data_IF_466513567392
#
_entry.id   IF_466513567392
#
_cell.length_a   1.000
_cell.length_b   1.000
_cell.length_c   1.000
_cell.angle_alpha   90.00
_cell.angle_beta   90.00
_cell.angle_gamma   90.00
#
_symmetry.space_group_name_H-M   'P 1'
#
loop_
_entity.id
_entity.type
_entity.pdbx_description
1 polymer ?
#
# COMPACT_ATOMS: atom_id res chain seq x y z
N UNK A 1 5.25 -23.90 7.31
CA UNK A 1 5.69 -22.86 7.21
C UNK A 1 5.17 -22.08 5.91
N UNK A 2 4.62 -21.00 5.72
CA UNK A 2 4.22 -20.45 4.38
C UNK A 2 4.65 -19.37 4.05
N UNK A 3 5.43 -19.30 2.74
CA UNK A 3 5.89 -18.26 2.42
C UNK A 3 5.49 -17.47 0.97
N UNK A 4 5.14 -16.50 0.96
CA UNK A 4 4.08 -15.74 -0.11
C UNK A 4 4.94 -14.45 -0.83
N UNK A 5 4.90 -14.49 -1.96
CA UNK A 5 5.11 -13.36 -2.70
C UNK A 5 4.12 -12.35 -3.07
N UNK A 6 4.04 -11.41 -2.59
CA UNK A 6 2.94 -10.26 -3.14
C UNK A 6 4.00 -8.97 -3.65
N UNK A 7 2.57 -8.26 -4.86
CA UNK A 7 2.80 -7.00 -5.11
C UNK A 7 2.33 -5.98 -4.12
N UNK A 8 3.63 -4.75 -3.61
CA UNK A 8 3.36 -3.86 -2.86
C UNK A 8 2.14 -2.91 -3.20
N UNK A 9 1.24 -3.27 -2.92
CA UNK A 9 -0.05 -2.11 -3.12
C UNK A 9 -0.12 -1.09 -2.07
N UNK A 10 -0.74 0.09 -3.12
CA UNK A 10 -1.44 1.36 -2.02
C UNK A 10 -2.86 0.70 -1.40
N UNK A 11 -2.72 1.05 -0.15
CA UNK A 11 -3.40 0.82 1.17
C UNK A 11 -3.91 -1.01 0.74
N UNK A 12 -3.58 -1.83 0.91
CA UNK A 12 -3.94 -3.01 0.25
C UNK A 12 -5.53 -3.45 0.67
N UNK A 13 -6.72 -3.62 0.08
CA UNK A 13 -7.47 -4.59 0.31
C UNK A 13 -7.31 -5.88 1.83
N UNK A 14 -9.08 -5.79 2.08
CA UNK A 14 -8.81 -7.34 3.29
C UNK A 14 -8.20 -8.78 2.79
N UNK A 15 -8.97 -8.90 1.59
CA UNK A 15 -8.59 -9.86 0.84
C UNK A 15 -7.24 -10.11 1.07
N UNK A 16 -6.17 -9.21 0.60
CA UNK A 16 -4.91 -9.57 0.68
C UNK A 16 -4.49 -9.97 1.91
N UNK A 17 -5.17 -8.69 2.85
CA UNK A 17 -4.93 -9.47 4.46
C UNK A 17 -5.12 -10.75 4.90
N UNK A 18 -5.45 -10.97 4.51
CA UNK A 18 -6.77 -12.62 4.86
C UNK A 18 -5.66 -13.49 4.39
N UNK A 19 -4.88 -13.46 2.72
CA UNK A 19 -4.20 -14.03 2.40
C UNK A 19 -3.07 -14.37 3.30
N UNK A 20 -2.56 -13.34 3.58
CA UNK A 20 -1.05 -13.30 4.26
C UNK A 20 -1.23 -13.62 5.69
N UNK A 21 -2.03 -13.37 6.21
CA UNK A 21 -2.80 -13.68 7.98
C UNK A 21 -1.93 -14.64 8.54
N UNK A 22 -2.19 -16.07 7.44
CA UNK A 22 -1.52 -17.25 8.10
C UNK A 22 0.06 -17.13 7.64
N UNK A 23 0.71 -16.65 6.88
CA UNK A 23 1.72 -17.03 5.92
C UNK A 23 3.12 -16.17 7.20
N UNK A 24 4.45 -17.02 6.95
CA UNK A 24 5.67 -16.78 7.98
C UNK A 24 6.10 -15.60 7.30
N UNK A 25 6.28 -15.60 6.20
CA UNK A 25 7.04 -14.49 6.03
C UNK A 25 6.73 -14.14 4.53
N UNK A 26 6.39 -12.68 4.00
CA UNK A 26 6.14 -12.08 2.56
C UNK A 26 7.03 -11.76 2.30
N UNK A 27 7.70 -11.97 1.01
CA UNK A 27 8.44 -11.28 0.31
C UNK A 27 7.74 -10.11 -0.71
N UNK A 28 8.16 -9.11 -1.12
CA UNK A 28 8.23 -8.33 -1.50
C UNK A 28 9.38 -7.96 -2.44
N UNK A 29 9.04 -7.45 -3.85
CA UNK A 29 9.99 -7.01 -4.71
C UNK A 29 9.64 -5.08 -5.52
N UNK A 30 11.03 -4.59 -5.21
CA UNK A 30 10.92 -3.17 -5.51
C UNK A 30 11.21 -2.89 -7.43
N UNK A 31 11.72 -4.16 -8.02
CA UNK A 31 12.44 -4.67 -9.25
C UNK A 31 11.27 -4.39 -9.87
N UNK A 32 9.84 -5.17 -9.73
CA UNK A 32 8.72 -4.84 -10.57
C UNK A 32 8.59 -3.78 -11.79
N UNK A 33 8.62 -3.15 -13.01
CA UNK A 33 8.28 -2.56 -13.84
C UNK A 33 6.63 -1.56 -13.00
N UNK A 34 6.64 -0.43 -12.87
CA UNK A 34 5.01 -0.14 -12.85
C UNK A 34 4.19 -0.23 -14.06
N UNK A 35 3.40 -0.74 -13.34
CA UNK A 35 2.20 -0.88 -14.54
C UNK A 35 1.08 0.38 -14.19
N UNK A 36 0.48 1.17 -15.50
CA UNK A 36 -0.60 2.31 -15.41
C UNK A 36 -1.83 1.41 -15.13
N UNK A 37 -2.84 1.94 -14.31
CA UNK A 37 -3.71 1.47 -13.61
C UNK A 37 -3.99 0.77 -12.79
N UNK A 38 -2.25 0.03 -12.45
CA UNK A 38 -2.77 -0.78 -11.06
C UNK A 38 -2.99 -0.60 -10.35
N UNK A 39 -3.05 -0.99 -8.77
CA UNK A 39 -3.52 -0.78 -7.25
C UNK A 39 -1.75 -0.62 -6.69
N UNK A 40 -0.56 -0.11 -7.42
CA UNK A 40 0.51 0.43 -6.76
C UNK A 40 0.27 1.60 -6.50
N UNK A 41 -0.40 2.56 -7.13
CA UNK A 41 -0.58 3.95 -6.93
C UNK A 41 -2.40 4.26 -6.45
N UNK A 42 -2.96 3.48 -6.45
CA UNK A 42 -4.54 3.55 -6.50
C UNK A 42 -4.95 2.56 -5.54
N UNK A 43 -6.45 2.88 -4.68
CA UNK A 43 -6.87 2.14 -3.99
C UNK A 43 -8.59 2.71 -4.25
N UNK A 44 -9.44 1.41 -4.12
CA UNK A 44 -10.91 1.69 -3.64
C UNK A 44 -11.36 1.92 -2.24
N UNK A 45 -12.32 2.71 -2.13
CA UNK A 45 -13.04 2.91 -0.91
C UNK A 45 -14.26 3.06 -1.22
N UNK A 46 -15.04 2.30 -0.04
CA UNK A 46 -16.44 2.27 0.14
C UNK A 46 -17.22 3.53 0.87
N UNK A 47 -17.51 4.36 -0.22
CA UNK A 47 -18.79 5.42 0.50
C UNK A 47 -20.05 4.95 0.81
N UNK A 48 -21.11 5.81 1.62
CA UNK A 48 -22.11 4.96 1.69
C UNK A 48 -23.09 4.68 0.49
N UNK A 49 -22.81 5.48 -0.74
CA UNK A 49 -23.81 4.91 -1.74
C UNK A 49 -22.88 4.52 -3.03
N UNK A 50 -21.77 4.67 -3.12
CA UNK A 50 -21.01 4.20 -3.91
C UNK A 50 -19.13 3.71 -3.67
N UNK A 51 -18.37 3.16 -4.83
CA UNK A 51 -17.21 2.73 -4.92
C UNK A 51 -16.56 3.86 -5.26
N UNK A 52 -15.17 5.03 -4.60
CA UNK A 52 -14.42 5.74 -5.03
C UNK A 52 -13.05 5.18 -4.96
N UNK A 53 -12.69 5.32 -6.17
CA UNK A 53 -10.89 5.46 -5.92
C UNK A 53 -10.20 6.61 -5.89
N UNK A 54 -9.36 6.16 -5.02
CA UNK A 54 -8.14 7.40 -4.54
C UNK A 54 -6.77 6.72 -5.33
N UNK A 55 -6.36 7.99 -6.13
CA UNK A 55 -5.02 7.47 -7.22
C UNK A 55 -4.11 8.57 -6.18
N UNK A 56 -2.69 7.81 -6.12
CA UNK A 56 -1.65 9.02 -5.69
C UNK A 56 -1.16 9.26 -7.38
N UNK A 57 -0.64 10.62 -7.60
CA UNK A 57 -0.07 11.18 -8.65
C UNK A 57 1.35 10.77 -8.29
N UNK A 58 2.09 10.01 -9.36
CA UNK A 58 3.01 9.85 -9.67
C UNK A 58 4.41 10.68 -10.94
N UNK A 59 5.61 11.10 -10.90
CA UNK A 59 6.44 11.50 -11.74
C UNK A 59 5.89 11.16 -13.19
N UNK A 60 5.73 11.87 -14.22
CA UNK A 60 5.85 11.23 -15.63
C UNK A 60 4.52 10.81 -15.44
N UNK A 61 4.35 10.87 -16.89
CA UNK A 61 2.90 10.53 -17.39
C UNK A 61 2.67 8.37 -17.39
N UNK A 62 4.00 8.10 -17.88
CA UNK A 62 4.10 6.25 -18.06
C UNK A 62 5.48 5.85 -17.88
N UNK A 63 5.91 6.24 -16.06
CA UNK A 63 7.20 5.74 -16.62
C UNK A 63 7.35 4.14 -16.33
N UNK A 64 8.53 3.96 -17.14
CA UNK A 64 8.71 2.16 -17.32
C UNK A 64 10.04 2.17 -16.36
N UNK A 65 9.81 2.76 -14.97
CA UNK A 65 10.51 2.51 -13.95
C UNK A 65 10.25 1.13 -12.97
N UNK A 66 11.52 0.40 -12.58
CA UNK A 66 10.78 -0.15 -11.37
C UNK A 66 10.12 0.33 -10.31
N UNK A 67 9.18 -0.37 -9.41
CA UNK A 67 8.62 0.25 -8.10
C UNK A 67 9.12 1.28 -7.12
N UNK A 68 10.88 0.67 -6.92
CA UNK A 68 11.21 1.18 -5.79
C UNK A 68 11.87 2.64 -6.29
N UNK A 69 11.57 2.97 -7.68
CA UNK A 69 12.39 4.16 -8.36
C UNK A 69 11.03 4.62 -9.14
N UNK A 70 9.84 4.84 -8.59
CA UNK A 70 8.76 5.72 -9.02
C UNK A 70 8.28 7.05 -8.08
N UNK A 71 8.45 8.10 -8.16
CA UNK A 71 8.23 9.32 -7.43
C UNK A 71 6.92 9.80 -7.08
N UNK A 72 6.02 10.25 -6.02
CA UNK A 72 5.09 10.52 -5.62
C UNK A 72 5.01 11.79 -6.47
N UNK A 73 4.20 12.21 -7.22
CA UNK A 73 4.03 13.88 -7.68
C UNK A 73 3.55 15.06 -6.44
N UNK A 74 3.92 15.58 -5.19
CA UNK A 74 3.36 16.33 -4.61
C UNK A 74 3.27 17.54 -4.64
N UNK A 75 3.22 18.18 -6.14
CA UNK A 75 2.82 18.97 -7.11
C UNK A 75 1.02 19.08 -7.46
N UNK A 76 0.92 18.06 -7.63
CA UNK A 76 -0.63 17.65 -7.45
C UNK A 76 -1.07 18.01 -6.45
N UNK A 77 -2.71 18.31 -6.05
CA UNK A 77 -3.14 18.20 -4.83
C UNK A 77 -4.28 17.09 -4.99
N UNK A 78 -3.62 15.68 -3.76
CA UNK A 78 -4.15 14.42 -3.60
C UNK A 78 -3.97 14.08 -1.85
N UNK A 79 -3.57 14.63 -1.27
CA UNK A 79 -3.63 14.09 0.09
C UNK A 79 -4.29 14.42 0.64
N UNK A 80 -5.44 15.72 0.54
CA UNK A 80 -6.65 16.18 1.69
C UNK A 80 -7.94 15.54 1.04
N UNK A 81 -7.66 15.26 -0.41
CA UNK A 81 -8.29 14.23 -1.03
C UNK A 81 -8.69 12.56 -0.42
N UNK A 82 -7.84 11.95 -0.44
CA UNK A 82 -7.25 10.97 0.20
C UNK A 82 -7.59 11.02 1.69
N UNK A 83 -7.26 11.67 2.62
CA UNK A 83 -7.76 11.59 3.89
C UNK A 83 -8.99 12.07 3.83
N UNK A 84 -9.89 12.70 3.33
CA UNK A 84 -11.05 12.73 3.12
C UNK A 84 -11.99 11.97 3.33
N UNK A 85 -11.29 11.19 1.52
CA UNK A 85 -12.32 9.87 1.78
C UNK A 85 -11.98 8.67 2.58
N UNK A 86 -10.94 8.64 3.50
CA UNK A 86 -11.01 7.50 4.13
C UNK A 86 -11.56 7.98 5.40
N UNK A 87 -11.88 9.18 5.82
CA UNK A 87 -12.45 9.68 6.98
C UNK A 87 -14.56 9.29 6.45
N UNK A 88 -14.18 9.86 5.30
CA UNK A 88 -16.09 9.33 4.84
C UNK A 88 -15.90 8.05 4.81
N UNK A 89 -15.65 6.99 4.35
CA UNK A 89 -15.80 5.87 4.31
C UNK A 89 -15.82 5.12 5.89
N UNK A 90 -14.34 5.61 6.78
CA UNK A 90 -14.42 4.83 7.53
C UNK A 90 -14.49 5.51 9.14
N UNK A 91 -14.74 6.92 9.26
CA UNK A 91 -14.88 7.61 10.58
C UNK A 91 -16.09 7.24 11.20
N UNK A 92 -16.96 6.83 10.92
CA UNK A 92 -17.87 6.18 11.85
C UNK A 92 -17.61 4.62 12.67
N UNK A 93 -16.43 3.74 11.92
CA UNK A 93 -16.05 2.81 12.64
C UNK A 93 -15.44 3.00 14.29
N UNK A 94 -15.79 1.93 15.04
CA UNK A 94 -15.56 2.38 16.62
C UNK A 94 -13.81 2.39 16.54
N UNK A 95 -13.48 1.74 15.86
CA UNK A 95 -11.84 1.77 15.96
C UNK A 95 -11.15 2.69 15.46
N UNK A 96 -11.91 3.89 14.55
CA UNK A 96 -11.16 4.61 13.61
C UNK A 96 -10.40 5.80 14.23
N UNK A 97 -11.03 6.18 15.20
CA UNK A 97 -10.51 7.58 16.34
C UNK A 97 -8.85 6.88 16.57
N UNK A 98 -8.89 5.31 16.72
CA UNK A 98 -7.38 4.87 17.44
C UNK A 98 -6.54 4.91 16.05
N UNK A 99 -6.98 4.58 14.88
CA UNK A 99 -6.01 4.12 13.79
C UNK A 99 -5.72 5.04 13.05
N UNK A 100 -6.30 6.62 12.82
CA UNK A 100 -6.15 7.65 12.18
C UNK A 100 -4.96 8.21 12.45
N UNK A 101 -5.02 8.66 13.41
CA UNK A 101 -3.59 9.20 13.76
C UNK A 101 -2.40 9.06 13.17
N UNK A 102 -2.42 7.23 13.58
CA UNK A 102 -1.11 7.05 12.53
C UNK A 102 -1.14 6.62 10.73
N UNK A 103 -2.13 6.87 10.25
CA UNK A 103 -2.23 7.01 9.06
C UNK A 103 -2.06 8.61 8.45
N UNK A 104 -2.27 9.65 9.47
CA UNK A 104 -2.25 10.48 9.02
C UNK A 104 -1.19 11.16 9.35
N UNK A 105 -0.34 10.82 10.21
CA UNK A 105 0.87 10.79 10.60
C UNK A 105 2.05 10.52 9.06
N UNK A 106 1.76 9.05 8.37
CA UNK A 106 2.20 8.41 7.49
C UNK A 106 2.20 9.78 6.05
N UNK A 107 0.62 10.59 5.97
CA UNK A 107 0.77 11.54 5.06
C UNK A 107 1.71 12.44 5.09
N UNK A 108 1.19 13.04 6.55
CA UNK A 108 2.26 13.99 6.77
C UNK A 108 3.53 14.16 6.36
N UNK A 109 4.26 13.23 6.16
CA UNK A 109 5.59 12.70 6.47
C UNK A 109 6.01 13.51 4.81
N UNK A 110 5.25 13.39 4.00
CA UNK A 110 5.20 13.90 2.56
C UNK A 110 6.64 12.82 1.42
N UNK A 111 6.54 11.45 2.20
CA UNK A 111 7.36 10.47 1.14
C UNK A 111 7.09 10.72 0.24
N UNK A 112 8.78 10.45 -0.37
CA UNK A 112 8.97 10.77 -1.86
C UNK A 112 8.42 9.59 -2.63
N UNK A 113 9.16 8.73 -2.19
CA UNK A 113 8.69 7.03 -3.15
C UNK A 113 7.46 6.46 -2.54
N UNK A 114 7.00 6.51 -3.86
CA UNK A 114 5.61 5.58 -3.80
C UNK A 114 6.05 3.69 -2.82
N UNK A 115 7.24 3.41 -3.61
CA UNK A 115 7.54 2.23 -2.98
C UNK A 115 7.49 2.68 -0.99
N UNK A 116 8.42 3.44 -0.70
CA UNK A 116 8.04 3.14 1.03
C UNK A 116 7.32 3.77 1.52
N UNK A 117 6.39 4.98 0.76
CA UNK A 117 4.84 5.17 1.38
C UNK A 117 4.20 3.94 1.23
N UNK A 118 3.90 3.10 0.38
CA UNK A 118 3.15 1.84 0.46
C UNK A 118 3.74 0.58 1.51
N UNK A 119 5.18 0.76 2.16
CA UNK A 119 5.48 -0.01 2.44
C UNK A 119 5.58 0.70 4.37
N UNK A 120 5.68 1.47 4.22
CA UNK A 120 4.95 2.26 5.52
C UNK A 120 3.52 2.47 6.09
N UNK A 121 3.09 1.86 5.25
CA UNK A 121 1.57 2.12 5.42
C UNK A 121 1.33 0.27 5.61
N UNK A 122 1.51 -0.54 4.28
CA UNK A 122 1.85 -2.07 5.21
C UNK A 122 1.82 -2.47 6.26
N UNK A 123 3.67 -2.31 6.92
CA UNK A 123 4.05 -2.04 8.41
C UNK A 123 3.13 -1.81 9.30
N UNK A 124 2.13 -0.64 9.38
CA UNK A 124 1.23 -0.20 10.39
C UNK A 124 0.27 -1.10 10.20
N UNK A 125 0.01 -1.49 9.12
CA UNK A 125 -1.35 -1.97 8.78
C UNK A 125 -1.25 -3.34 9.94
N UNK A 126 -0.23 -3.97 9.44
CA UNK A 126 0.34 -5.39 9.99
C UNK A 126 0.10 -5.12 11.32
N UNK A 127 0.80 -4.13 12.05
CA UNK A 127 1.33 -3.79 13.30
C UNK A 127 -0.63 -3.74 13.72
N UNK A 128 -1.40 -2.96 13.33
CA UNK A 128 -2.45 -2.41 13.87
C UNK A 128 -3.48 -4.01 14.06
N UNK A 129 -3.28 -4.62 12.84
CA UNK A 129 -4.28 -5.93 12.74
C UNK A 129 -3.63 -7.38 13.23
N UNK A 130 -2.39 -6.97 14.44
CA UNK A 130 -1.81 -8.01 15.20
C UNK A 130 -1.39 -9.29 14.15
N UNK A 131 -0.94 -8.90 12.58
CA UNK A 131 -0.70 -9.68 12.40
C UNK A 131 1.17 -10.43 12.53
N UNK A 132 1.28 -11.22 12.83
CA UNK A 132 3.09 -11.22 12.78
C UNK A 132 3.44 -12.08 11.85
N UNK A 133 3.51 -11.47 10.84
CA UNK A 133 4.09 -11.65 9.41
C UNK A 133 5.20 -10.62 9.36
N UNK A 134 6.61 -11.73 9.04
CA UNK A 134 7.75 -10.99 8.59
C UNK A 134 7.77 -10.75 7.28
N UNK A 135 8.13 -9.18 6.86
CA UNK A 135 7.85 -8.71 5.43
C UNK A 135 10.00 -8.77 5.44
N UNK A 136 10.03 -9.17 3.86
CA UNK A 136 11.31 -9.41 3.42
C UNK A 136 11.05 -8.69 2.03
N UNK A 137 12.16 -7.66 1.52
CA UNK A 137 12.47 -6.75 0.79
C UNK A 137 13.46 -7.89 -0.17
N UNK A 138 12.83 -8.30 -1.44
CA UNK A 138 14.45 -8.79 -2.27
C UNK A 138 15.15 -7.78 -2.76
N UNK A 139 16.50 -8.23 -2.59
CA UNK A 139 17.59 -7.38 -3.22
C UNK A 139 18.12 -7.59 -4.36
N UNK A 140 17.52 -8.42 -5.38
CA UNK A 140 17.77 -8.96 -6.80
C UNK A 140 16.76 -9.52 -7.48
N UNK A 141 16.50 -8.56 -8.09
CA UNK A 141 14.93 -8.89 -9.27
C UNK A 141 15.39 -10.69 -9.51
N UNK A 142 16.38 -11.17 -9.72
CA UNK A 142 16.42 -12.58 -9.58
C UNK A 142 16.16 -13.67 -8.43
N UNK A 143 16.09 -13.16 -7.53
CA UNK A 143 15.86 -13.65 -6.21
C UNK A 143 14.94 -14.47 -5.74
N UNK A 144 13.96 -15.49 -6.64
CA UNK A 144 12.78 -15.91 -6.12
C UNK A 144 12.68 -16.79 -5.38
N UNK A 145 12.60 -16.39 -4.31
CA UNK A 145 12.34 -18.14 -3.08
C UNK A 145 11.39 -18.91 -3.52
N UNK A 146 11.31 -20.45 -2.62
CA UNK A 146 9.77 -21.13 -2.82
C UNK A 146 8.72 -20.43 -2.12
N UNK A 147 8.17 -19.95 -3.09
CA UNK A 147 7.27 -18.64 -2.52
C UNK A 147 5.71 -19.06 -3.14
N UNK A 148 4.44 -18.70 -2.72
CA UNK A 148 3.29 -18.60 -3.07
C UNK A 148 2.91 -17.19 -3.42
N UNK A 149 2.85 -17.20 -4.99
CA UNK A 149 1.93 -15.58 -5.38
C UNK A 149 0.81 -15.28 -5.15
N UNK A 150 0.53 -14.09 -5.01
CA UNK A 150 -0.81 -13.91 -5.05
C UNK A 150 -1.21 -13.26 -6.34
#
# INVERSE_FOLDING_TARGET
MRQIIADLFYLPNLEFFSAISQCETLYISPFDTYQRKSYFNRTQILLSNKVETLSIPIVGRRPRLPLGEIQIDYNQKWLATHLRGIQSAYGKASFFEFFFPYIESIYEQEIPSLWDLNYKFLTICLKLLQLSVKVQVLEKAEELPDAWDI
#
